data_IF_522499585139
#
_entry.id   IF_522499585139
#
_cell.length_a   1.000
_cell.length_b   1.000
_cell.length_c   1.000
_cell.angle_alpha   90.00
_cell.angle_beta   90.00
_cell.angle_gamma   90.00
#
_symmetry.space_group_name_H-M   'P 1'
#
loop_
_entity.id
_entity.type
_entity.pdbx_description
1 polymer ?
#
# COMPACT_ATOMS: atom_id res chain seq x y z
N UNK A 1 -19.48 -12.15 5.88
CA UNK A 1 -18.31 -13.53 4.56
C UNK A 1 -17.83 -14.07 5.21
N UNK A 2 -17.54 -15.84 4.80
CA UNK A 2 -16.76 -16.24 5.29
C UNK A 2 -15.03 -15.52 4.77
N UNK A 3 -14.15 -15.93 5.94
CA UNK A 3 -12.59 -15.54 5.61
C UNK A 3 -12.12 -16.64 4.98
N UNK A 4 -11.37 -16.23 3.73
CA UNK A 4 -10.78 -17.71 3.31
C UNK A 4 -9.86 -18.48 4.29
N UNK A 5 -10.00 -19.46 3.69
CA UNK A 5 -9.00 -20.58 5.21
C UNK A 5 -7.69 -20.50 5.01
N UNK A 6 -7.21 -19.99 3.77
CA UNK A 6 -5.28 -19.61 3.30
C UNK A 6 -5.84 -18.18 3.34
N UNK A 7 -5.01 -17.18 4.47
CA UNK A 7 -4.63 -15.71 4.49
C UNK A 7 -3.88 -15.61 2.99
N UNK A 8 -2.52 -16.26 3.03
CA UNK A 8 -1.84 -16.23 2.24
C UNK A 8 -1.71 -16.05 0.68
N UNK A 9 -1.65 -15.25 -0.55
CA UNK A 9 -1.90 -15.57 -1.71
C UNK A 9 0.15 -15.64 -2.44
N UNK A 10 0.61 -15.11 -2.24
CA UNK A 10 1.66 -15.08 -2.90
C UNK A 10 3.01 -15.15 -1.60
N UNK A 11 3.66 -16.05 -1.45
CA UNK A 11 5.00 -16.42 -0.87
C UNK A 11 6.23 -16.12 -1.48
N UNK A 12 7.20 -15.04 -1.72
CA UNK A 12 8.31 -14.66 -2.12
C UNK A 12 8.08 -14.57 -3.50
N UNK A 13 7.27 -13.78 -4.26
CA UNK A 13 6.30 -13.68 -5.62
C UNK A 13 5.77 -14.79 -6.38
N UNK A 14 5.46 -16.02 -5.66
CA UNK A 14 5.59 -17.09 -5.88
C UNK A 14 3.90 -17.32 -5.31
N UNK A 15 2.84 -18.19 -5.93
CA UNK A 15 1.56 -18.77 -5.36
C UNK A 15 1.81 -19.77 -4.38
N UNK A 16 1.31 -19.89 -3.14
CA UNK A 16 1.28 -20.71 -2.26
C UNK A 16 0.89 -22.60 -2.89
N UNK A 17 0.78 -22.20 -4.06
CA UNK A 17 0.60 -24.06 -4.36
C UNK A 17 1.67 -24.35 -5.22
N UNK A 18 2.52 -23.00 -5.59
CA UNK A 18 4.02 -23.25 -6.86
C UNK A 18 4.39 -24.31 -6.55
N UNK A 19 4.62 -25.27 -6.67
CA UNK A 19 5.78 -26.53 -6.06
C UNK A 19 6.84 -26.71 -6.97
N UNK A 20 6.89 -25.71 -8.05
CA UNK A 20 8.27 -25.78 -9.11
C UNK A 20 9.39 -25.49 -8.38
N UNK A 21 10.74 -26.25 -8.96
CA UNK A 21 11.57 -26.09 -8.49
C UNK A 21 12.16 -24.46 -8.40
N UNK A 22 11.64 -23.37 -8.99
CA UNK A 22 11.97 -21.67 -8.91
C UNK A 22 11.00 -21.62 -7.69
N UNK A 23 9.93 -21.93 -7.50
CA UNK A 23 9.52 -21.46 -6.30
C UNK A 23 10.00 -22.00 -5.15
N UNK A 24 10.53 -23.11 -4.97
CA UNK A 24 11.46 -23.82 -3.82
C UNK A 24 12.97 -22.86 -3.65
N UNK A 25 12.83 -22.42 -4.90
CA UNK A 25 14.35 -21.89 -5.01
C UNK A 25 14.10 -20.55 -4.50
N UNK A 26 13.69 -19.74 -4.74
CA UNK A 26 12.83 -18.60 -4.17
C UNK A 26 12.16 -18.80 -2.56
N UNK A 27 11.60 -19.75 -2.33
CA UNK A 27 11.16 -19.18 -1.09
C UNK A 27 12.49 -19.87 -0.15
N UNK A 28 13.39 -20.80 -0.45
CA UNK A 28 14.36 -21.21 0.35
C UNK A 28 15.24 -20.03 0.24
N UNK A 29 15.87 -19.54 -0.57
CA UNK A 29 16.72 -18.11 -0.77
C UNK A 29 16.21 -17.34 -0.72
N UNK A 30 15.07 -16.86 0.02
CA UNK A 30 14.23 -15.77 0.51
C UNK A 30 14.56 -14.39 -0.73
N UNK A 31 14.24 -15.47 -2.15
CA UNK A 31 14.65 -14.07 -2.82
C UNK A 31 12.95 -13.46 -3.21
N UNK A 32 13.55 -11.93 -3.95
CA UNK A 32 12.27 -11.51 -4.67
C UNK A 32 12.31 -10.90 -5.97
N UNK A 33 11.24 -11.86 -6.59
CA UNK A 33 10.95 -11.63 -7.99
C UNK A 33 10.92 -9.79 -8.95
N UNK A 34 10.29 -9.49 -7.97
CA UNK A 34 10.15 -7.99 -8.40
C UNK A 34 11.11 -6.71 -8.31
N UNK A 35 12.43 -6.88 -9.24
CA UNK A 35 13.50 -5.68 -8.52
C UNK A 35 13.77 -4.96 -7.61
N UNK A 36 13.53 -5.74 -6.50
CA UNK A 36 14.12 -5.17 -4.68
C UNK A 36 16.00 -4.89 -5.21
N UNK A 37 15.81 -4.11 -4.27
CA UNK A 37 17.16 -3.24 -3.99
C UNK A 37 18.68 -4.25 -3.62
N UNK A 38 18.05 -5.35 -3.44
CA UNK A 38 19.16 -6.68 -3.20
C UNK A 38 18.23 -7.42 -3.62
N UNK A 39 19.03 -9.05 -4.43
CA UNK A 39 17.91 -9.76 -4.70
C UNK A 39 16.99 -10.53 -4.01
N UNK A 40 17.80 -10.39 -2.66
CA UNK A 40 16.64 -11.34 -1.27
C UNK A 40 15.53 -10.25 -0.90
N UNK A 41 14.43 -10.61 -0.49
CA UNK A 41 13.27 -9.76 0.06
C UNK A 41 13.86 -9.63 1.51
N UNK A 42 13.32 -8.10 1.78
CA UNK A 42 13.81 -7.39 2.23
C UNK A 42 12.67 -6.21 3.98
N UNK A 43 11.65 -7.04 3.46
CA UNK A 43 10.19 -6.80 4.20
C UNK A 43 10.30 -6.94 5.42
N UNK A 44 10.59 -6.46 6.83
CA UNK A 44 10.49 -6.52 7.94
C UNK A 44 11.95 -6.68 8.49
N UNK A 45 12.34 -7.60 8.76
CA UNK A 45 13.45 -8.30 9.29
C UNK A 45 14.81 -8.44 8.04
N UNK A 46 15.96 -7.87 8.29
CA UNK A 46 16.97 -8.56 7.83
C UNK A 46 17.46 -10.28 7.86
N UNK A 47 17.34 -10.74 9.10
CA UNK A 47 17.78 -12.02 8.82
C UNK A 47 16.59 -12.56 8.90
N UNK A 48 14.94 -12.26 8.47
CA UNK A 48 13.90 -13.51 8.89
C UNK A 48 12.99 -12.23 8.14
N UNK A 49 13.29 -12.22 6.29
CA UNK A 49 12.04 -11.56 6.06
C UNK A 49 10.76 -11.93 5.78
N UNK A 50 9.76 -11.03 6.27
CA UNK A 50 8.59 -11.54 5.95
C UNK A 50 8.22 -11.58 4.52
N UNK A 51 8.16 -12.89 3.88
CA UNK A 51 8.26 -13.21 2.29
C UNK A 51 6.60 -12.95 1.36
N UNK A 52 5.52 -12.45 2.14
CA UNK A 52 4.17 -12.17 1.79
C UNK A 52 4.14 -11.17 1.62
N UNK A 53 3.86 -11.02 -0.36
CA UNK A 53 3.46 -10.17 -1.47
C UNK A 53 2.25 -10.20 -1.35
N UNK A 54 1.58 -10.82 -1.17
CA UNK A 54 -0.05 -10.33 -1.35
C UNK A 54 -0.83 -11.36 0.06
N UNK A 55 -1.82 -11.11 0.02
CA UNK A 55 -3.03 -11.57 1.02
C UNK A 55 -4.66 -12.21 0.33
N UNK A 56 -5.09 -13.04 0.34
CA UNK A 56 -6.53 -12.96 0.09
C UNK A 56 -7.31 -12.49 0.59
N UNK A 57 -8.08 -11.38 0.94
CA UNK A 57 -9.74 -10.72 1.03
C UNK A 57 -10.60 -10.97 0.17
N UNK A 58 -11.64 -11.28 0.60
CA UNK A 58 -12.92 -11.70 0.04
C UNK A 58 -12.51 -12.68 -1.57
N UNK A 59 -11.51 -13.38 -1.37
CA UNK A 59 -10.70 -14.01 -2.85
C UNK A 59 -10.16 -13.38 -3.68
N UNK A 60 -10.03 -12.41 -3.73
CA UNK A 60 -9.09 -11.57 -4.11
C UNK A 60 -7.77 -11.53 -3.44
N UNK A 61 -6.73 -11.47 -4.28
CA UNK A 61 -5.56 -10.86 -3.92
C UNK A 61 -4.87 -9.42 -4.04
N UNK A 62 -5.13 -9.01 -2.44
CA UNK A 62 -4.52 -7.42 -1.90
C UNK A 62 -2.71 -7.57 -1.99
N UNK A 63 -2.27 -6.62 -2.59
CA UNK A 63 -0.93 -6.53 -2.26
C UNK A 63 -0.49 -5.40 -1.51
N UNK A 64 0.44 -6.59 -0.47
CA UNK A 64 0.79 -5.74 1.00
C UNK A 64 2.18 -5.19 1.07
N UNK A 65 2.86 -5.69 -0.23
CA UNK A 65 4.14 -5.04 -0.46
C UNK A 65 4.69 -4.06 -1.23
N UNK A 66 4.71 -3.21 -1.21
CA UNK A 66 4.93 -2.11 -2.66
C UNK A 66 6.18 -2.20 -3.93
N UNK A 67 6.99 -3.54 -3.68
CA UNK A 67 8.19 -4.12 -4.14
C UNK A 67 7.25 -4.71 -5.25
N UNK A 68 6.18 -5.81 -4.86
CA UNK A 68 5.54 -5.97 -5.77
C UNK A 68 4.81 -5.41 -6.94
N UNK A 69 4.70 -3.85 -7.28
CA UNK A 69 4.55 -3.23 -7.97
C UNK A 69 5.21 -2.99 -9.41
N UNK A 70 6.54 -3.47 -8.62
CA UNK A 70 7.83 -3.56 -9.34
C UNK A 70 8.33 -4.46 -10.37
N UNK A 71 7.04 -5.72 -10.41
CA UNK A 71 6.60 -6.22 -11.88
C UNK A 71 6.72 -5.94 -12.83
N UNK A 72 7.95 -6.07 -13.78
CA UNK A 72 8.88 -6.24 -15.51
C UNK A 72 8.75 -4.42 -15.30
N UNK A 73 8.68 -3.40 -14.21
CA UNK A 73 8.82 -2.09 -14.12
C UNK A 73 7.37 -1.53 -15.10
N UNK A 74 6.35 -2.11 -15.26
CA UNK A 74 5.40 -1.50 -15.96
C UNK A 74 4.47 -0.14 -15.51
N UNK A 75 5.03 -0.35 -14.28
CA UNK A 75 4.10 1.34 -13.42
C UNK A 75 5.13 2.44 -14.06
N UNK A 76 6.28 2.17 -14.11
CA UNK A 76 7.23 3.25 -14.41
C UNK A 76 6.55 3.63 -16.26
N UNK A 77 6.30 2.53 -17.09
CA UNK A 77 5.72 2.81 -18.57
C UNK A 77 4.80 3.64 -18.38
N UNK A 78 3.96 3.39 -17.32
CA UNK A 78 2.31 4.11 -17.61
C UNK A 78 2.49 5.22 -16.74
N UNK A 79 3.84 5.27 -15.73
CA UNK A 79 3.39 6.74 -15.25
C UNK A 79 4.16 7.86 -16.51
N UNK A 80 5.21 7.34 -17.22
CA UNK A 80 5.96 8.21 -18.34
C UNK A 80 4.72 8.38 -19.06
N UNK A 81 3.90 7.66 -19.53
CA UNK A 81 2.85 8.06 -21.03
C UNK A 81 1.86 9.10 -20.05
N UNK A 82 1.89 9.29 -18.79
CA UNK A 82 1.62 10.33 -18.54
C UNK A 82 2.52 12.15 -18.34
N UNK A 83 3.65 11.56 -18.03
CA UNK A 83 4.26 12.81 -17.44
C UNK A 83 4.73 13.46 -18.52
N UNK A 84 5.16 12.53 -19.55
CA UNK A 84 6.17 13.06 -20.88
C UNK A 84 5.65 12.78 -22.26
N UNK A 85 5.92 14.15 -22.84
CA UNK A 85 5.32 13.45 -24.78
C UNK A 85 5.38 12.21 -25.19
N UNK A 86 5.11 11.48 -25.89
CA UNK A 86 5.30 10.83 -26.82
C UNK A 86 6.61 10.62 -27.59
N UNK A 87 7.66 9.90 -27.10
CA UNK A 87 9.02 9.63 -28.06
C UNK A 87 10.05 10.06 -26.75
N UNK A 88 9.56 10.87 -25.86
CA UNK A 88 10.43 11.46 -25.08
C UNK A 88 11.51 10.24 -24.78
N UNK A 89 12.99 10.17 -24.29
CA UNK A 89 13.79 9.26 -23.48
C UNK A 89 13.71 9.63 -22.44
N UNK A 90 13.35 8.64 -21.05
CA UNK A 90 13.40 9.03 -19.74
C UNK A 90 14.42 7.65 -19.18
N UNK A 91 14.45 7.91 -18.15
CA UNK A 91 15.34 6.88 -17.06
C UNK A 91 13.89 7.22 -15.45
N UNK A 92 14.36 6.40 -15.32
CA UNK A 92 13.47 5.84 -13.29
C UNK A 92 14.76 5.90 -12.94
N UNK A 93 14.42 6.90 -11.53
CA UNK A 93 15.58 6.71 -10.39
C UNK A 93 14.78 6.42 -8.94
N UNK A 94 15.67 5.78 -8.13
CA UNK A 94 14.52 5.26 -7.01
C UNK A 94 15.23 5.80 -5.93
N UNK A 95 14.22 5.94 -4.78
CA UNK A 95 14.70 6.80 -3.25
C UNK A 95 15.11 8.11 -3.27
N UNK A 96 14.96 8.76 -4.23
CA UNK A 96 15.07 10.06 -4.37
C UNK A 96 14.93 10.87 -3.02
N UNK A 97 15.65 11.70 -2.35
CA UNK A 97 15.48 12.63 -1.49
C UNK A 97 14.91 13.83 -1.78
N UNK A 98 13.71 14.22 -1.20
CA UNK A 98 13.44 15.58 -1.08
C UNK A 98 13.58 16.35 -0.41
N UNK A 99 13.53 17.54 -0.02
CA UNK A 99 14.01 19.01 0.61
C UNK A 99 13.26 19.80 0.20
N UNK A 100 13.27 19.93 1.73
CA UNK A 100 12.02 21.97 1.50
C UNK A 100 13.25 23.22 1.81
N UNK A 101 12.41 23.55 1.21
CA UNK A 101 12.89 25.35 1.05
C UNK A 101 14.52 25.42 2.02
N UNK A 102 14.28 24.71 3.39
CA UNK A 102 15.27 25.09 4.47
C UNK A 102 16.17 24.16 4.23
N UNK A 103 16.04 23.29 2.74
CA UNK A 103 17.02 21.86 3.27
C UNK A 103 16.86 20.94 4.16
N UNK A 104 15.63 20.89 5.13
CA UNK A 104 15.13 19.53 5.65
C UNK A 104 14.73 18.50 4.71
N UNK A 105 15.00 17.33 5.42
CA UNK A 105 14.14 16.24 4.49
C UNK A 105 13.06 16.25 4.22
N UNK A 106 11.90 16.15 3.41
CA UNK A 106 10.39 16.02 3.62
C UNK A 106 10.05 14.42 3.35
N UNK A 107 11.24 13.69 2.96
CA UNK A 107 10.86 12.46 3.02
C UNK A 107 11.78 11.94 1.62
N UNK A 108 11.60 10.62 1.09
CA UNK A 108 12.55 10.02 -0.36
C UNK A 108 10.81 9.69 -1.25
N UNK A 109 11.20 10.33 -2.28
CA UNK A 109 10.13 9.72 -3.55
C UNK A 109 10.27 8.64 -3.85
N UNK A 110 9.38 7.20 -3.55
CA UNK A 110 9.35 5.96 -4.38
C UNK A 110 10.36 5.84 -5.26
N UNK A 111 9.73 6.48 -6.52
CA UNK A 111 10.52 6.50 -7.64
C UNK A 111 9.96 7.97 -8.36
N UNK A 112 10.95 8.27 -8.88
CA UNK A 112 11.56 9.64 -9.85
C UNK A 112 11.27 9.49 -11.48
N UNK A 113 10.94 9.39 -12.06
CA UNK A 113 10.91 9.56 -13.90
C UNK A 113 11.40 10.68 -14.39
N UNK A 114 12.72 11.09 -15.20
CA UNK A 114 13.31 12.10 -15.68
C UNK A 114 13.19 12.01 -16.92
N UNK A 115 12.62 13.13 -17.33
CA UNK A 115 13.37 13.08 -19.31
C UNK A 115 14.68 14.13 -19.74
N UNK A 116 15.55 13.27 -20.63
CA UNK A 116 16.70 13.52 -20.77
C UNK A 116 17.12 13.93 -22.39
N UNK A 117 17.63 14.89 -22.54
CA UNK A 117 18.06 15.34 -24.00
C UNK A 117 19.44 14.02 -24.02
N UNK A 118 20.05 13.95 -25.50
CA UNK A 118 20.74 13.19 -25.71
C UNK A 118 22.23 13.49 -24.96
N UNK A 119 22.23 14.38 -24.60
CA UNK A 119 23.71 14.83 -23.76
C UNK A 119 23.59 14.42 -22.15
N UNK A 120 22.14 13.72 -21.95
CA UNK A 120 22.32 13.64 -20.31
C UNK A 120 21.67 14.34 -19.90
N UNK A 121 21.27 15.58 -20.11
CA UNK A 121 20.76 16.99 -19.50
C UNK A 121 19.53 16.61 -19.27
N UNK A 122 18.57 16.53 -17.79
CA UNK A 122 17.33 16.36 -17.41
C UNK A 122 16.58 17.80 -17.63
N UNK A 123 15.80 17.67 -18.34
CA UNK A 123 14.43 18.70 -18.69
C UNK A 123 13.44 18.68 -18.34
N UNK A 124 12.87 17.94 -17.80
CA UNK A 124 11.48 17.54 -16.79
C UNK A 124 11.62 15.92 -16.25
N UNK A 125 10.60 15.78 -14.89
CA UNK A 125 10.35 15.03 -14.37
C UNK A 125 8.38 14.98 -13.69
N UNK A 126 8.58 13.77 -13.33
CA UNK A 126 7.48 13.26 -12.48
C UNK A 126 7.68 12.47 -11.33
N UNK A 127 6.86 12.46 -10.56
CA UNK A 127 6.98 11.59 -8.91
C UNK A 127 6.06 10.38 -9.33
N UNK A 128 6.42 9.12 -9.33
CA UNK A 128 5.60 8.02 -8.97
C UNK A 128 5.80 7.63 -7.79
N UNK A 129 4.49 7.49 -7.07
CA UNK A 129 4.66 7.11 -5.43
C UNK A 129 3.84 5.64 -5.68
N UNK A 130 4.43 4.55 -4.86
CA UNK A 130 3.81 3.37 -4.76
C UNK A 130 3.17 2.93 -3.56
N UNK A 131 1.70 2.55 -3.15
CA UNK A 131 1.18 2.52 -2.30
C UNK A 131 0.38 1.13 -2.34
N UNK A 132 1.08 0.19 -1.44
CA UNK A 132 0.91 -0.56 -1.24
C UNK A 132 -0.45 -1.12 -0.11
N UNK A 133 -1.23 -2.44 0.33
CA UNK A 133 -2.24 -1.80 1.64
C UNK A 133 -1.58 -2.39 3.10
N UNK A 134 -1.78 -1.84 3.76
CA UNK A 134 -1.35 -2.19 5.49
C UNK A 134 -2.30 -3.37 5.72
N UNK A 135 -1.80 -3.60 6.67
CA UNK A 135 -2.51 -5.00 7.48
C UNK A 135 -2.93 -4.53 8.71
N UNK A 136 -3.61 -4.96 8.89
CA UNK A 136 -4.30 -5.30 10.78
C UNK A 136 -3.96 -7.18 10.65
N UNK A 137 -4.24 -7.60 11.91
CA UNK A 137 -3.98 -8.79 12.45
C UNK A 137 -2.48 -9.25 12.41
N UNK A 138 -2.05 -10.38 12.57
CA UNK A 138 -0.65 -11.12 12.15
C UNK A 138 -0.72 -11.99 10.96
N UNK A 139 0.13 -11.54 9.88
CA UNK A 139 0.74 -12.28 8.79
C UNK A 139 1.72 -12.97 9.29
N UNK A 140 2.54 -12.87 9.96
CA UNK A 140 4.03 -13.06 10.41
C UNK A 140 3.86 -15.07 10.98
N UNK A 141 2.83 -15.00 11.55
CA UNK A 141 2.30 -16.54 12.01
C UNK A 141 1.92 -17.31 11.05
N UNK A 142 0.72 -16.78 9.89
CA UNK A 142 0.41 -17.89 9.06
C UNK A 142 1.60 -18.43 8.06
N UNK A 143 2.79 -17.32 7.85
CA UNK A 143 3.78 -17.19 6.90
C UNK A 143 4.87 -18.07 7.57
N UNK A 144 5.14 -18.16 9.08
CA UNK A 144 5.72 -18.86 9.26
C UNK A 144 6.13 -20.21 9.59
N UNK A 145 4.36 -20.64 9.70
CA UNK A 145 3.73 -21.81 10.08
C UNK A 145 4.05 -22.63 8.49
N UNK A 146 3.20 -21.79 7.33
CA UNK A 146 3.46 -22.01 5.93
C UNK A 146 5.16 -22.50 5.38
N UNK A 147 6.25 -22.04 6.06
CA UNK A 147 7.30 -22.20 5.56
C UNK A 147 7.81 -23.22 6.17
N UNK A 148 7.09 -23.79 7.34
CA UNK A 148 7.49 -25.28 7.69
C UNK A 148 7.51 -26.38 7.05
N UNK A 149 6.29 -26.66 5.80
CA UNK A 149 6.45 -27.29 5.38
C UNK A 149 5.87 -26.44 4.05
N UNK A 150 6.24 -25.66 3.24
CA UNK A 150 5.13 -24.95 2.10
C UNK A 150 4.11 -26.26 1.46
N UNK A 151 4.64 -27.43 0.97
CA UNK A 151 4.07 -28.15 0.55
C UNK A 151 2.85 -29.13 1.14
N UNK A 152 3.36 -29.11 2.56
CA UNK A 152 2.02 -29.66 3.04
C UNK A 152 0.71 -28.63 3.73
N UNK A 153 1.85 -27.28 3.71
CA UNK A 153 0.42 -26.40 4.20
C UNK A 153 0.29 -25.76 3.46
N UNK A 154 0.34 -25.72 1.87
CA UNK A 154 -0.43 -24.79 0.93
C UNK A 154 -2.44 -25.26 1.46
N UNK A 155 -2.52 -25.70 1.87
CA UNK A 155 -3.54 -26.18 2.12
C UNK A 155 -4.07 -25.74 3.57
N UNK A 156 -3.55 -24.99 4.81
CA UNK A 156 -4.12 -25.19 5.94
C UNK A 156 -5.31 -24.17 6.08
N UNK A 157 -5.76 -24.20 7.29
CA UNK A 157 -7.27 -23.44 7.29
C UNK A 157 -6.64 -22.45 8.78
N UNK A 158 -6.79 -21.06 8.75
CA UNK A 158 -6.22 -20.37 9.33
C UNK A 158 -7.77 -19.23 9.46
N UNK A 159 -9.07 -19.79 8.87
CA UNK A 159 -10.17 -18.95 9.25
C UNK A 159 -10.69 -18.69 10.74
N UNK A 160 -10.28 -19.43 11.43
CA UNK A 160 -10.41 -19.86 13.47
C UNK A 160 -9.30 -19.30 14.22
N UNK A 161 -8.27 -19.17 13.37
CA UNK A 161 -7.14 -18.68 14.05
C UNK A 161 -7.40 -17.12 14.63
N UNK A 162 -6.81 -16.52 15.86
CA UNK A 162 -6.96 -15.03 16.35
C UNK A 162 -6.18 -14.10 15.56
N UNK A 163 -6.24 -12.94 15.39
CA UNK A 163 -5.94 -12.35 14.70
C UNK A 163 -5.69 -12.44 13.34
N UNK A 164 -6.69 -13.02 12.39
CA UNK A 164 -6.41 -13.27 10.93
C UNK A 164 -5.96 -12.13 10.27
N UNK A 165 -5.31 -11.96 9.64
CA UNK A 165 -4.73 -10.98 8.82
C UNK A 165 -5.63 -10.52 7.20
N UNK A 166 -6.09 -8.87 7.70
CA UNK A 166 -6.37 -8.16 7.32
C UNK A 166 -6.31 -7.07 6.39
N UNK A 167 -6.72 -6.62 5.23
CA UNK A 167 -6.38 -5.51 4.49
C UNK A 167 -6.86 -4.14 5.79
N UNK A 168 -6.11 -3.42 5.78
CA UNK A 168 -6.37 -2.16 6.60
C UNK A 168 -6.53 -0.86 5.61
N UNK A 169 -6.92 -0.79 5.11
CA UNK A 169 -7.74 0.07 3.91
C UNK A 169 -7.69 1.47 4.86
N UNK A 170 -8.33 1.38 6.00
CA UNK A 170 -8.03 3.15 6.64
C UNK A 170 -6.91 3.53 7.10
N UNK A 171 -5.97 2.56 7.81
CA UNK A 171 -4.76 3.38 7.87
C UNK A 171 -3.82 3.36 6.68
N UNK A 172 -4.23 2.39 5.65
CA UNK A 172 -3.37 2.46 4.56
C UNK A 172 -3.74 4.15 3.58
N UNK A 173 -5.40 4.24 3.85
CA UNK A 173 -5.01 5.79 2.95
C UNK A 173 -4.88 7.10 4.36
N UNK A 174 -4.87 6.93 5.50
CA UNK A 174 -5.23 8.29 6.65
C UNK A 174 -3.48 8.23 6.98
N UNK A 175 -3.03 6.70 7.22
CA UNK A 175 -1.16 7.03 7.73
C UNK A 175 0.06 7.23 7.13
N UNK A 176 -0.85 6.56 5.73
CA UNK A 176 0.53 6.39 4.45
C UNK A 176 -0.07 7.16 3.19
N UNK A 177 -1.03 7.13 2.41
CA UNK A 177 -1.37 7.85 1.31
C UNK A 177 -0.80 8.71 1.84
N UNK A 178 -2.31 9.78 2.35
CA UNK A 178 -2.32 11.23 2.81
C UNK A 178 -1.13 11.71 3.17
N UNK A 179 -0.25 11.58 4.04
CA UNK A 179 0.49 11.95 4.69
C UNK A 179 1.53 12.71 3.65
N UNK A 180 1.88 10.95 2.76
CA UNK A 180 2.80 11.05 1.38
C UNK A 180 2.33 12.71 0.12
N UNK A 181 1.12 12.40 -0.12
CA UNK A 181 0.81 13.60 -0.80
C UNK A 181 0.50 14.97 -0.39
N UNK A 182 -0.15 14.81 1.19
CA UNK A 182 0.51 16.37 2.12
C UNK A 182 1.97 16.53 1.80
N UNK A 183 3.11 15.62 2.49
CA UNK A 183 4.29 16.34 2.29
C UNK A 183 4.91 16.99 1.62
N UNK A 184 5.04 15.41 0.85
CA UNK A 184 5.67 15.35 -0.73
C UNK A 184 5.02 15.94 -2.10
N UNK A 185 4.31 15.10 -2.12
CA UNK A 185 2.97 15.97 -2.82
C UNK A 185 2.95 17.35 -3.18
N UNK A 186 3.02 18.02 -1.91
CA UNK A 186 2.43 19.52 -2.37
C UNK A 186 3.90 20.09 -2.81
N UNK A 187 5.02 20.01 -2.59
CA UNK A 187 6.37 20.31 -2.74
C UNK A 187 6.03 19.76 -4.12
N UNK A 188 6.17 18.83 -4.88
CA UNK A 188 6.33 18.55 -5.81
C UNK A 188 5.06 19.45 -7.07
N UNK A 189 3.80 19.43 -6.73
CA UNK A 189 2.60 20.44 -7.23
C UNK A 189 3.22 21.70 -7.52
N UNK A 190 3.70 21.99 -6.28
CA UNK A 190 4.25 23.53 -6.52
C UNK A 190 4.91 24.26 -7.02
N UNK A 191 5.93 22.99 -7.49
CA UNK A 191 6.71 23.03 -9.06
C UNK A 191 6.55 22.63 -10.30
N UNK A 192 4.74 22.62 -10.33
CA UNK A 192 3.94 22.50 -11.03
C UNK A 192 4.63 21.01 -12.10
N UNK A 193 5.04 20.30 -11.31
CA UNK A 193 5.15 18.69 -11.80
C UNK A 193 3.93 17.86 -11.49
N UNK A 194 3.82 16.79 -12.36
CA UNK A 194 3.26 16.04 -12.43
C UNK A 194 3.16 14.72 -11.29
N UNK A 195 2.07 13.89 -10.77
CA UNK A 195 2.31 12.73 -10.07
C UNK A 195 1.55 11.79 -10.33
N UNK A 196 2.26 10.43 -9.91
CA UNK A 196 1.29 9.47 -10.36
C UNK A 196 1.59 8.71 -8.91
N UNK A 197 0.47 8.18 -8.81
CA UNK A 197 0.22 7.10 -7.45
C UNK A 197 0.00 5.71 -8.14
N UNK A 198 0.75 4.77 -8.04
CA UNK A 198 0.21 3.38 -8.14
C UNK A 198 -0.59 2.52 -6.84
N UNK A 199 -1.12 2.34 -7.28
CA UNK A 199 -2.34 1.28 -6.16
C UNK A 199 -3.04 -0.21 -6.39
N UNK A 200 -3.27 -0.77 -5.53
CA UNK A 200 -4.51 -1.76 -5.88
C UNK A 200 -5.67 -1.35 -6.01
N UNK A 201 -6.54 -2.33 -7.00
CA UNK A 201 -7.99 -1.99 -7.31
C UNK A 201 -9.13 -1.81 -5.64
N UNK A 202 -8.66 -2.69 -4.93
CA UNK A 202 -9.25 -2.64 -3.98
C UNK A 202 -8.86 -1.68 -2.97
N UNK A 203 -7.69 -1.36 -2.96
CA UNK A 203 -7.91 0.08 -2.07
C UNK A 203 -8.22 1.47 -2.55
N UNK A 204 -7.91 1.63 -4.00
CA UNK A 204 -9.27 2.55 -4.36
C UNK A 204 -10.71 2.69 -4.59
N UNK A 205 -10.80 1.24 -3.99
CA UNK A 205 -11.96 1.84 -4.47
C UNK A 205 -12.77 1.62 -2.65
N UNK A 206 -12.02 2.17 -1.78
CA UNK A 206 -12.42 2.56 -0.55
C UNK A 206 -12.00 4.31 -0.18
N UNK A 207 -11.14 5.04 -1.21
CA UNK A 207 -10.77 5.80 -1.42
C UNK A 207 -12.42 6.38 -1.45
N UNK A 208 -12.65 7.69 -0.73
CA UNK A 208 -13.73 8.72 -1.28
C UNK A 208 -13.58 9.08 -2.51
N UNK A 209 -15.05 9.08 -3.36
CA UNK A 209 -14.96 9.35 -4.50
C UNK A 209 -13.87 10.87 -5.04
N UNK A 210 -13.32 10.99 -5.81
CA UNK A 210 -12.36 11.65 -6.59
C UNK A 210 -13.15 12.15 -7.60
N UNK A 211 -12.98 13.67 -7.78
CA UNK A 211 -13.58 14.27 -9.02
C UNK A 211 -12.80 14.27 -9.92
N UNK A 212 -12.63 13.52 -11.28
CA UNK A 212 -12.41 12.84 -12.56
C UNK A 212 -12.30 14.57 -13.61
N UNK A 213 -11.31 14.61 -14.22
CA UNK A 213 -10.81 15.50 -14.87
C UNK A 213 -9.90 15.06 -16.15
N UNK A 214 -9.95 15.44 -17.55
CA UNK A 214 -9.12 15.07 -18.34
C UNK A 214 -7.83 14.96 -18.31
N UNK A 215 -6.85 14.20 -19.16
CA UNK A 215 -6.06 13.62 -18.81
C UNK A 215 -4.53 15.20 -19.08
N UNK A 216 -4.92 15.79 -19.95
CA UNK A 216 -4.40 17.18 -19.85
C UNK A 216 -4.46 18.23 -18.83
N UNK A 217 -5.38 18.11 -18.06
CA UNK A 217 -5.52 19.21 -16.75
C UNK A 217 -5.40 18.46 -15.85
N UNK A 218 -5.22 17.12 -15.90
CA UNK A 218 -4.26 16.34 -14.73
C UNK A 218 -3.35 16.62 -13.96
N UNK A 219 -3.40 16.92 -12.38
CA UNK A 219 -2.00 17.03 -11.88
C UNK A 219 -1.77 15.66 -11.64
N UNK A 220 -2.34 14.53 -10.76
CA UNK A 220 -2.17 13.29 -10.23
C UNK A 220 -3.29 12.35 -11.43
N UNK A 221 -2.39 11.41 -11.70
CA UNK A 221 -2.24 10.23 -12.55
C UNK A 221 -2.73 9.27 -10.99
N UNK A 222 -4.10 8.50 -10.65
CA UNK A 222 -4.27 6.94 -9.89
C UNK A 222 -3.83 6.47 -10.71
N UNK A 223 -3.04 5.27 -11.01
CA UNK A 223 -3.05 4.37 -11.57
C UNK A 223 -3.37 3.10 -10.58
N UNK A 224 -4.52 2.04 -10.89
CA UNK A 224 -5.13 0.99 -10.32
C UNK A 224 -4.71 0.16 -11.04
N UNK A 225 -4.32 -0.64 -10.06
CA UNK A 225 -3.80 -2.25 -10.74
C UNK A 225 -4.71 -3.36 -9.97
N UNK A 226 -4.43 -4.58 -10.43
CA UNK A 226 -5.04 -5.77 -9.63
C UNK A 226 -3.61 -6.99 -10.23
N UNK A 227 -4.38 -7.81 -9.54
CA UNK A 227 -3.38 -8.94 -9.75
C UNK A 227 -4.44 -10.18 -10.54
N UNK A 228 -4.16 -10.31 -11.46
CA UNK A 228 -4.83 -11.76 -12.67
C UNK A 228 -3.69 -12.92 -12.31
N UNK A 229 -5.05 -14.35 -12.19
CA UNK A 229 -4.33 -15.29 -12.43
C UNK A 229 -3.73 -15.63 -14.05
N UNK A 230 -2.88 -15.85 -14.41
CA UNK A 230 -2.01 -15.82 -15.79
C UNK A 230 -1.26 -17.29 -15.42
N UNK A 231 -1.53 -18.08 -16.53
CA UNK A 231 -0.17 -19.46 -16.24
C UNK A 231 0.51 -19.89 -14.81
N UNK A 232 -0.62 -19.96 -13.62
CA UNK A 232 -0.56 -20.30 -12.66
C UNK A 232 0.67 -19.13 -11.99
N UNK A 233 0.45 -18.06 -12.37
CA UNK A 233 1.11 -16.92 -11.81
C UNK A 233 0.20 -15.39 -11.78
N UNK A 234 0.37 -15.37 -10.63
CA UNK A 234 -0.07 -13.50 -10.32
C UNK A 234 0.24 -12.30 -11.51
N UNK A 235 -0.22 -11.84 -12.32
CA UNK A 235 0.73 -10.66 -12.87
C UNK A 235 -0.44 -9.49 -12.85
N UNK A 236 0.77 -8.49 -12.50
CA UNK A 236 0.54 -7.20 -11.88
C UNK A 236 -0.36 -6.29 -13.69
N UNK A 237 -1.33 -6.71 -13.83
CA UNK A 237 -2.52 -5.47 -15.06
C UNK A 237 -2.79 -4.16 -14.24
N UNK A 238 -2.96 -2.83 -14.95
CA UNK A 238 -3.58 -1.66 -14.73
C UNK A 238 -4.98 -1.48 -15.55
N UNK A 239 -5.52 -1.69 -14.40
CA UNK A 239 -7.35 -2.02 -14.52
C UNK A 239 -8.06 -0.93 -14.67
N UNK A 240 -7.42 0.36 -14.64
CA UNK A 240 -8.21 1.89 -14.55
C UNK A 240 -6.84 2.93 -14.88
N UNK A 241 -7.07 4.04 -14.89
CA UNK A 241 -5.96 5.09 -14.71
C UNK A 241 -7.19 6.60 -14.31
N UNK A 242 -7.16 7.15 -13.42
CA UNK A 242 -8.01 7.89 -13.23
C UNK A 242 -7.36 9.33 -13.07
N UNK A 243 -7.77 10.09 -13.67
CA UNK A 243 -6.89 11.29 -13.57
C UNK A 243 -7.74 12.48 -12.60
N UNK A 244 -7.09 13.30 -12.11
CA UNK A 244 -7.35 14.01 -11.34
C UNK A 244 -6.56 15.59 -10.89
N UNK A 245 -7.52 16.58 -10.62
CA UNK A 245 -6.47 17.76 -9.87
C UNK A 245 -5.90 17.62 -9.00
N UNK A 246 -5.20 18.51 -8.30
CA UNK A 246 -4.40 17.87 -7.07
C UNK A 246 -5.16 18.09 -5.60
N UNK A 247 -5.02 19.56 -5.37
CA UNK A 247 -6.03 20.23 -4.70
C UNK A 247 -7.11 19.47 -4.10
N UNK A 248 -8.14 19.76 -5.04
CA UNK A 248 -9.01 18.34 -4.75
C UNK A 248 -8.90 17.39 -4.65
N UNK A 249 -8.50 16.74 -5.13
CA UNK A 249 -8.12 15.21 -4.73
C UNK A 249 -7.61 14.99 -3.33
N UNK A 250 -6.63 16.16 -2.93
CA UNK A 250 -5.77 16.04 -1.67
C UNK A 250 -6.75 16.35 -0.25
N UNK A 251 -8.24 17.60 -0.56
CA UNK A 251 -8.76 17.83 0.16
C UNK A 251 -9.95 16.28 -0.03
N UNK A 252 -10.50 15.80 -0.44
CA UNK A 252 -11.06 15.13 -0.53
C UNK A 252 -10.58 13.69 0.61
N UNK A 253 -9.33 13.15 -0.16
CA UNK A 253 -9.03 12.22 0.96
C UNK A 253 -8.43 12.68 2.56
N UNK A 254 -8.12 14.12 2.61
CA UNK A 254 -7.57 14.06 3.62
C UNK A 254 -9.16 14.80 5.15
N UNK A 255 -10.53 14.87 4.22
CA UNK A 255 -11.53 15.26 4.54
C UNK A 255 -12.41 14.65 5.25
N UNK A 256 -12.74 14.16 6.33
CA UNK A 256 -13.70 13.02 6.74
C UNK A 256 -14.94 13.88 6.50
N UNK A 257 -16.23 13.09 5.97
CA UNK A 257 -17.33 13.39 5.98
C UNK A 257 -17.98 12.86 7.47
N UNK A 258 -18.13 14.07 8.14
CA UNK A 258 -18.96 14.17 9.36
C UNK A 258 -20.00 13.19 9.48
N UNK A 259 -20.23 12.20 10.32
CA UNK A 259 -21.27 11.41 10.59
C UNK A 259 -22.07 12.54 11.48
N UNK A 260 -23.92 12.05 11.91
CA UNK A 260 -25.01 12.61 12.39
C UNK A 260 -24.63 12.78 13.90
N UNK A 261 -24.27 14.36 14.36
CA UNK A 261 -24.30 14.71 15.76
C UNK A 261 -24.99 13.97 16.61
N UNK A 262 -26.02 13.74 16.52
CA UNK A 262 -26.98 12.80 17.15
C UNK A 262 -26.25 11.86 17.35
N UNK A 263 -26.16 10.90 16.94
CA UNK A 263 -25.21 9.73 16.60
C UNK A 263 -24.41 9.86 17.82
N UNK A 264 -23.59 10.55 17.67
CA UNK A 264 -22.33 10.37 18.48
C UNK A 264 -22.94 10.95 19.80
N UNK A 265 -24.09 11.85 19.82
CA UNK A 265 -24.13 12.13 21.43
C UNK A 265 -24.75 11.09 22.24
N UNK A 266 -25.98 10.19 21.24
CA UNK A 266 -26.09 9.13 22.02
C UNK A 266 -25.09 8.05 22.44
N UNK A 267 -23.99 7.80 21.82
CA UNK A 267 -22.73 6.68 22.47
C UNK A 267 -22.33 7.93 23.46
N UNK A 268 -22.29 9.11 23.42
CA UNK A 268 -21.73 10.05 24.88
C UNK A 268 -22.60 9.78 26.01
N UNK A 269 -24.03 9.48 25.43
CA UNK A 269 -24.86 9.50 26.75
C UNK A 269 -24.65 8.29 27.47
N UNK A 270 -24.37 7.26 26.57
CA UNK A 270 -24.68 5.70 26.64
C UNK A 270 -23.27 5.53 27.77
N UNK A 271 -22.11 6.23 27.43
CA UNK A 271 -20.94 6.17 28.07
C UNK A 271 -21.10 6.61 29.56
N UNK A 272 -21.59 8.15 29.64
CA UNK A 272 -22.04 8.99 31.02
C UNK A 272 -22.76 7.90 31.83
N UNK A 273 -23.85 6.85 30.91
CA UNK A 273 -24.96 6.86 31.76
C UNK A 273 -23.65 5.56 32.72
N UNK A 274 -23.19 4.32 31.93
CA UNK A 274 -22.40 3.78 32.53
C UNK A 274 -21.69 4.10 33.60
N UNK A 275 -20.82 5.06 33.14
CA UNK A 275 -19.94 6.10 34.22
C UNK A 275 -20.50 6.27 35.85
N UNK A 276 -21.97 6.77 35.50
CA UNK A 276 -23.22 6.97 36.91
C UNK A 276 -23.73 5.69 37.18
N UNK A 277 -23.52 4.67 37.16
CA UNK A 277 -24.28 3.88 37.00
C UNK A 277 -23.17 2.46 37.76
N UNK A 278 -22.01 2.72 37.91
CA UNK A 278 -20.65 2.53 38.75
C UNK A 278 -20.43 2.92 39.81
N UNK A 279 -20.82 2.20 40.75
CA UNK A 279 -20.71 3.12 42.58
C UNK A 279 -19.03 2.97 42.41
N UNK A 280 -18.75 4.56 43.19
CA UNK A 280 -17.49 5.18 43.08
C UNK A 280 -16.55 4.05 44.21
N UNK A 281 -15.57 3.99 43.82
CA UNK A 281 -14.50 3.15 44.02
C UNK A 281 -14.12 3.60 46.17
N UNK A 282 -14.71 3.51 46.70
CA UNK A 282 -14.56 3.99 48.43
C UNK A 282 -13.22 3.21 48.29
N UNK A 283 -12.11 3.39 48.35
CA UNK A 283 -10.85 2.99 49.19
C UNK A 283 -10.95 3.24 50.83
N UNK A 284 -11.36 2.64 51.54
CA UNK A 284 -11.06 2.89 52.72
C UNK A 284 -9.71 2.63 53.46
N UNK A 285 -9.70 4.28 54.05
CA UNK A 285 -8.75 4.43 54.37
C UNK A 285 -8.71 4.06 56.29
N UNK A 286 -8.52 2.54 56.69
CA UNK A 286 -8.44 2.02 57.49
C UNK A 286 -6.73 2.63 58.19
N UNK A 287 -7.18 3.45 59.58
CA UNK A 287 -5.59 4.22 60.30
C UNK A 287 -5.94 3.08 60.95
N UNK A 288 -4.31 2.42 61.00
CA UNK A 288 -4.09 1.53 62.27
C UNK A 288 -4.21 2.03 63.30
N UNK A 289 -4.75 1.55 64.13
CA UNK A 289 -4.82 1.65 65.91
C UNK A 289 -4.14 0.29 66.40
#
# INVERSE_FOLDING_TARGET
MAEHNQPLAEVFGHLITDQTPMAIRYRKNRLCPFSNKVPNCTKDKAKNPLGVCSVYHNDDPVIICPIRFRQDWIITDHAAEFFFPSGATWSSLTEVRLNDNFGKSAGNIDIVLVAYDEIGRIYDFGSLEVQAVYISGNVRTPFEYYMTDPKTNQKMDWSAEPNYPRPDYLSSSRKRLAPQLIFKGGIINSWKKKIAVALNKSFFEILPALKRVEKEKAEIAWLVYDLKLESDRFQLERVDTVYTEFQPALMTITQPVPGRLEDFIKVLQEKLDEQLETPPKNETIEKPF
#
